data_IF_520806699025
#
_entry.id   IF_520806699025
#
_cell.length_a   1.000
_cell.length_b   1.000
_cell.length_c   1.000
_cell.angle_alpha   90.00
_cell.angle_beta   90.00
_cell.angle_gamma   90.00
#
_symmetry.space_group_name_H-M   'P 1'
#
loop_
_entity.id
_entity.type
_entity.pdbx_description
1 polymer ?
#
# COMPACT_ATOMS: atom_id res chain seq x y z
N UNK A 1 -13.07 0.87 2.51
CA UNK A 1 -12.66 -0.46 1.89
C UNK A 1 -11.16 0.19 1.84
N UNK A 2 -9.90 -0.90 2.57
CA UNK A 2 -9.00 -0.75 2.13
C UNK A 2 -8.29 -1.81 1.25
N UNK A 3 -7.17 -1.75 0.90
CA UNK A 3 -6.37 -3.06 0.25
C UNK A 3 -4.69 -3.04 0.68
N UNK A 4 -4.23 -3.77 0.99
CA UNK A 4 -2.69 -3.59 1.48
C UNK A 4 -2.22 -4.89 0.38
N UNK A 5 -1.05 -4.44 -0.67
CA UNK A 5 -0.34 -5.67 -1.31
C UNK A 5 0.96 -5.37 -0.75
N UNK A 6 1.77 -6.37 -0.20
CA UNK A 6 2.70 -6.18 0.15
C UNK A 6 3.92 -7.71 -0.57
N UNK A 7 4.85 -7.23 -1.04
CA UNK A 7 5.83 -7.99 -1.68
C UNK A 7 7.76 -8.31 -0.80
N UNK A 8 7.86 -9.04 -0.54
CA UNK A 8 9.01 -9.57 0.27
C UNK A 8 8.81 -9.03 1.44
N UNK A 9 7.89 -8.85 2.19
CA UNK A 9 7.62 -8.48 3.42
C UNK A 9 8.31 -9.52 4.41
N UNK A 10 8.97 -9.16 5.33
CA UNK A 10 9.28 -9.91 6.46
C UNK A 10 8.39 -10.60 7.15
N UNK A 11 8.17 -11.87 7.78
CA UNK A 11 7.22 -12.51 8.56
C UNK A 11 6.33 -11.90 9.78
N UNK A 12 7.36 -11.05 10.13
CA UNK A 12 6.92 -10.28 11.41
C UNK A 12 5.84 -9.34 11.10
N UNK A 13 6.33 -8.29 10.04
CA UNK A 13 5.13 -7.72 9.33
C UNK A 13 3.94 -7.99 8.72
N UNK A 14 3.70 -9.33 8.28
CA UNK A 14 3.02 -10.02 7.51
C UNK A 14 1.84 -10.37 8.75
N UNK A 15 3.22 -11.35 9.55
CA UNK A 15 2.03 -11.45 11.09
C UNK A 15 1.14 -9.89 11.65
N UNK A 16 1.90 -8.90 11.73
CA UNK A 16 1.40 -7.92 11.90
C UNK A 16 0.08 -7.40 11.31
N UNK A 17 0.10 -7.52 10.22
CA UNK A 17 -1.14 -7.50 8.85
C UNK A 17 -2.48 -8.18 9.23
N UNK A 18 -2.25 -9.95 9.02
CA UNK A 18 -2.84 -10.07 9.41
C UNK A 18 -3.71 -10.88 10.79
N UNK A 19 -3.31 -9.73 11.98
CA UNK A 19 -3.85 -9.30 12.98
C UNK A 19 -4.93 -8.30 12.58
N UNK A 20 -4.81 -7.64 11.82
CA UNK A 20 -5.87 -6.68 11.53
C UNK A 20 -7.19 -6.12 10.33
N UNK A 21 -6.32 -7.12 9.44
CA UNK A 21 -6.85 -7.41 7.98
C UNK A 21 -7.07 -8.77 7.56
N UNK A 22 -7.73 -9.14 6.84
CA UNK A 22 -7.90 -10.51 6.48
C UNK A 22 -7.19 -10.57 5.00
N UNK A 23 -6.37 -11.48 4.99
CA UNK A 23 -5.23 -11.90 4.10
C UNK A 23 -6.01 -13.18 3.04
N UNK A 24 -6.09 -12.07 1.81
CA UNK A 24 -6.80 -13.42 0.77
C UNK A 24 -5.75 -14.58 0.35
N UNK A 25 -5.02 -14.24 0.01
CA UNK A 25 -3.49 -14.76 -0.78
C UNK A 25 -2.45 -14.08 -0.15
N UNK A 26 -0.92 -14.58 -0.24
CA UNK A 26 0.76 -14.32 0.58
C UNK A 26 0.09 -13.12 -0.07
N UNK A 27 0.61 -11.94 1.11
CA UNK A 27 0.82 -10.44 0.30
C UNK A 27 -0.52 -9.80 0.59
N UNK A 28 -1.45 -10.11 0.30
CA UNK A 28 -3.16 -9.32 -0.32
C UNK A 28 -3.70 -9.34 1.16
N UNK A 29 -3.78 -8.10 1.45
CA UNK A 29 -4.84 -8.10 2.96
C UNK A 29 -5.76 -6.84 2.60
N UNK A 30 -6.94 -7.00 2.85
CA UNK A 30 -8.11 -6.51 3.13
C UNK A 30 -8.99 -6.40 4.02
N UNK A 31 -9.30 -4.72 4.52
CA UNK A 31 -10.08 -4.68 5.85
C UNK A 31 -10.80 -3.36 5.24
N UNK A 32 -11.31 -2.86 6.41
CA UNK A 32 -12.22 -1.43 6.45
C UNK A 32 -12.16 -0.84 8.03
N UNK A 33 -11.25 0.11 7.33
CA UNK A 33 -11.04 1.16 9.38
C UNK A 33 -11.21 2.68 8.94
N UNK A 34 -11.44 3.17 9.70
CA UNK A 34 -11.18 4.41 9.65
C UNK A 34 -9.76 5.33 9.34
N UNK A 35 -10.09 6.19 8.58
CA UNK A 35 -8.75 6.84 8.59
C UNK A 35 -7.62 6.86 9.09
N UNK A 36 -7.95 7.38 10.15
CA UNK A 36 -7.08 7.09 11.66
C UNK A 36 -6.47 6.20 11.30
N UNK A 37 -6.63 4.78 11.65
CA UNK A 37 -6.36 3.39 11.93
C UNK A 37 -5.72 2.93 10.28
N UNK A 38 -6.30 3.20 9.58
CA UNK A 38 -5.70 3.18 7.90
C UNK A 38 -3.98 3.84 7.90
N UNK A 39 -3.96 4.71 8.54
CA UNK A 39 -2.66 5.33 8.68
C UNK A 39 -2.05 5.38 9.31
N UNK A 40 -2.62 4.65 10.64
CA UNK A 40 -1.30 3.78 11.73
C UNK A 40 -0.85 2.65 11.05
N UNK A 41 -1.63 1.70 10.20
CA UNK A 41 -1.74 0.48 9.22
C UNK A 41 -0.47 0.84 8.58
N UNK A 42 -0.79 2.04 7.99
CA UNK A 42 0.47 2.28 6.72
C UNK A 42 1.77 2.95 7.26
N UNK A 43 1.73 3.67 8.01
CA UNK A 43 3.19 3.59 9.36
C UNK A 43 3.95 2.11 9.76
N UNK A 44 2.93 1.49 10.78
CA UNK A 44 3.50 0.29 10.74
C UNK A 44 3.79 -0.59 9.34
N UNK A 45 3.57 -0.77 8.37
CA UNK A 45 3.78 -1.14 7.12
C UNK A 45 4.91 -0.48 6.73
N UNK A 46 5.13 0.85 6.62
CA UNK A 46 6.85 1.60 6.52
C UNK A 46 7.61 1.11 7.28
N UNK A 47 7.21 0.88 8.73
CA UNK A 47 8.56 0.67 9.82
C UNK A 47 8.89 -0.61 9.57
N UNK A 48 8.16 -1.36 8.93
CA UNK A 48 8.67 -3.35 8.94
C UNK A 48 8.80 -3.64 7.58
N UNK A 49 8.98 -2.88 6.76
CA UNK A 49 8.80 -3.47 5.73
C UNK A 49 10.16 -4.06 4.79
N UNK A 50 11.08 -2.90 5.33
CA UNK A 50 12.69 -3.19 5.05
C UNK A 50 12.72 -3.33 3.69
N UNK A 51 13.36 -4.77 2.63
CA UNK A 51 13.61 -3.66 1.09
C UNK A 51 12.73 -4.26 0.21
N UNK A 52 11.37 -4.56 1.24
CA UNK A 52 10.18 -5.05 0.07
C UNK A 52 8.88 -4.02 -0.56
N UNK A 53 8.24 -4.30 -0.81
CA UNK A 53 7.05 -3.27 -1.94
C UNK A 53 6.13 -3.44 -1.18
N UNK A 54 5.24 -2.42 -0.80
CA UNK A 54 4.24 -2.11 -0.76
C UNK A 54 3.16 -0.97 -1.05
N UNK A 55 1.97 -1.43 -1.72
CA UNK A 55 1.27 -0.17 -1.63
C UNK A 55 -0.68 -0.25 -1.06
N UNK A 56 -0.88 0.53 -0.63
CA UNK A 56 -1.80 0.24 -0.24
C UNK A 56 -3.32 1.62 -0.80
N UNK A 57 -4.63 0.98 -1.05
CA UNK A 57 -5.52 1.62 -1.82
C UNK A 57 -7.06 1.47 -0.78
N UNK A 58 -7.71 2.51 -0.75
CA UNK A 58 -8.89 2.87 0.22
C UNK A 58 -9.85 3.59 -0.94
N UNK A 59 -10.84 3.54 -0.64
CA UNK A 59 -12.13 3.82 -1.48
C UNK A 59 -11.98 5.79 -0.71
N UNK A 60 -12.06 6.64 -1.68
CA UNK A 60 -11.79 8.17 -1.41
C UNK A 60 -13.09 8.83 -2.66
N UNK A 61 -13.20 9.94 -1.83
CA UNK A 61 -13.95 10.98 -2.32
C UNK A 61 -13.56 11.74 -3.68
N UNK A 62 -12.68 10.98 -4.88
CA UNK A 62 -12.09 11.71 -5.95
C UNK A 62 -13.15 11.12 -7.22
N UNK A 63 -12.60 11.82 -8.16
CA UNK A 63 -13.64 11.24 -9.32
C UNK A 63 -13.57 9.95 -9.48
N UNK A 64 -11.73 9.36 -9.43
CA UNK A 64 -11.77 7.46 -9.41
C UNK A 64 -12.40 6.72 -8.07
N UNK A 65 -12.74 7.39 -7.56
CA UNK A 65 -13.27 6.68 -6.28
C UNK A 65 -12.70 6.10 -5.42
N UNK A 66 -11.15 6.23 -5.67
CA UNK A 66 -10.72 5.58 -4.71
C UNK A 66 -8.94 6.54 -4.64
N UNK A 67 -8.28 6.54 -3.69
CA UNK A 67 -6.82 6.74 -3.39
C UNK A 67 -5.79 5.92 -2.75
N UNK A 68 -4.37 6.14 -3.37
CA UNK A 68 -3.51 4.77 -2.82
C UNK A 68 -1.98 5.71 -2.57
N UNK A 69 -1.58 4.67 -1.90
CA UNK A 69 0.11 5.36 -1.66
C UNK A 69 0.92 3.69 -2.41
N UNK A 70 1.53 4.21 -2.11
CA UNK A 70 3.34 2.71 -2.79
C UNK A 70 4.63 3.48 -1.87
N UNK A 71 5.33 2.46 -1.73
CA UNK A 71 6.43 2.24 -1.13
C UNK A 71 7.48 1.21 -1.98
N UNK A 72 8.92 1.43 -1.73
CA UNK A 72 9.62 0.19 -2.05
C UNK A 72 10.42 0.79 -3.46
N UNK A 73 11.12 -0.25 -4.13
CA UNK A 73 12.11 -0.16 -5.00
C UNK A 73 11.33 -0.16 -6.20
N UNK A 74 10.53 -0.66 -6.44
CA UNK A 74 9.36 -1.15 -7.65
C UNK A 74 8.47 -0.25 -7.64
N UNK A 75 8.38 0.41 -6.93
CA UNK A 75 7.40 1.27 -6.87
C UNK A 75 6.60 2.06 -7.95
N UNK A 76 5.34 2.33 -8.26
CA UNK A 76 5.14 3.51 -9.11
C UNK A 76 4.58 4.69 -8.40
N UNK A 77 5.03 5.60 -8.97
CA UNK A 77 4.98 6.94 -8.38
C UNK A 77 3.37 7.85 -8.80
N UNK A 78 2.51 7.52 -7.75
CA UNK A 78 1.41 8.70 -8.00
C UNK A 78 2.02 9.46 -8.98
N UNK A 79 0.73 9.78 -9.51
CA UNK A 79 0.82 10.97 -10.43
C UNK A 79 -0.14 11.43 -10.76
N UNK A 80 -0.55 12.88 -10.93
CA UNK A 80 -1.80 13.77 -10.71
C UNK A 80 -2.02 13.93 -12.13
N UNK A 81 -2.85 13.67 -12.85
CA UNK A 81 -3.06 14.08 -14.38
C UNK A 81 -4.54 14.52 -14.50
N UNK A 82 -5.05 15.44 -15.01
CA UNK A 82 -6.53 15.97 -14.68
C UNK A 82 -6.96 15.62 -13.96
N UNK A 83 -6.61 15.49 -12.51
CA UNK A 83 -7.39 15.65 -11.14
C UNK A 83 -7.74 13.99 -10.94
N UNK A 84 -7.11 13.01 -11.99
CA UNK A 84 -6.61 11.78 -11.88
C UNK A 84 -5.54 11.40 -11.16
N UNK A 85 -5.28 10.38 -10.44
CA UNK A 85 -4.18 9.80 -9.82
C UNK A 85 -4.11 8.50 -10.20
N UNK A 86 -2.96 8.61 -11.47
CA UNK A 86 -2.32 7.74 -12.37
C UNK A 86 -0.79 7.62 -11.58
N UNK A 87 -0.26 6.57 -11.50
CA UNK A 87 0.79 5.56 -11.40
C UNK A 87 2.13 6.12 -12.45
N UNK A 88 2.93 6.71 -12.32
CA UNK A 88 4.42 6.44 -13.15
C UNK A 88 5.03 5.61 -12.78
N UNK A 89 5.59 4.61 -13.94
CA UNK A 89 7.05 3.58 -13.35
C UNK A 89 7.96 4.21 -13.08
N UNK A 90 8.77 3.81 -12.15
CA UNK A 90 10.10 4.06 -11.61
C UNK A 90 10.63 3.42 -12.63
N UNK A 91 11.75 3.77 -13.14
CA UNK A 91 13.01 3.00 -13.71
C UNK A 91 14.02 2.09 -12.85
N UNK A 92 14.36 1.05 -13.25
CA UNK A 92 15.76 0.97 -12.65
C UNK A 92 16.54 1.78 -12.34
N UNK A 93 17.36 1.73 -11.49
CA UNK A 93 18.57 2.51 -11.55
C UNK A 93 19.66 1.75 -12.17
N UNK A 94 20.16 2.20 -12.99
CA UNK A 94 21.46 1.82 -13.66
C UNK A 94 22.43 2.02 -12.75
N UNK A 95 22.95 0.94 -11.76
CA UNK A 95 23.94 1.47 -10.91
C UNK A 95 24.94 1.03 -11.60
#
# INVERSE_FOLDING_TARGET
MMVVVVSSAPPRLRGRLAAWLVELRAGVYVGDYSVRTREMIWDQVLAGLDEGDAVMVWKAPTDQGYDFRTHGKNRRMPVDFDGLKLVSFLPERAD
#
